data_IF_278159825356
#
_entry.id   IF_278159825356
#
_cell.length_a   1.000
_cell.length_b   1.000
_cell.length_c   1.000
_cell.angle_alpha   90.00
_cell.angle_beta   90.00
_cell.angle_gamma   90.00
#
_symmetry.space_group_name_H-M   'P 1'
#
loop_
_entity.id
_entity.type
_entity.pdbx_description
1 polymer ?
#
# COMPACT_ATOMS: atom_id res chain seq x y z
N UNK A 1 29.81 2.82 -2.27
CA UNK A 1 29.44 2.51 -0.76
C UNK A 1 28.13 2.68 -0.04
N UNK A 2 27.69 3.67 -0.53
CA UNK A 2 26.12 4.24 -0.32
C UNK A 2 24.86 3.20 -0.31
N UNK A 3 24.97 2.52 -1.73
CA UNK A 3 24.09 1.13 -1.67
C UNK A 3 24.20 0.51 -0.49
N UNK A 4 25.56 -0.13 -0.83
CA UNK A 4 26.07 -1.44 0.44
C UNK A 4 25.20 -0.36 2.12
N UNK A 5 25.96 0.43 2.10
CA UNK A 5 24.88 0.73 3.35
C UNK A 5 23.99 0.71 3.70
N UNK A 6 22.65 1.52 2.60
CA UNK A 6 21.59 1.10 2.32
C UNK A 6 21.21 -0.35 2.31
N UNK A 7 21.83 -1.29 1.79
CA UNK A 7 21.36 -2.22 1.99
C UNK A 7 21.92 -3.12 3.48
N UNK A 8 22.39 -2.54 3.62
CA UNK A 8 22.82 -2.87 5.71
C UNK A 8 21.89 -2.27 6.38
N UNK A 9 21.40 -1.38 6.39
CA UNK A 9 20.47 -0.56 7.29
C UNK A 9 19.00 -1.44 6.55
N UNK A 10 18.60 -1.42 5.84
CA UNK A 10 17.77 -2.02 5.33
C UNK A 10 17.17 -3.27 5.79
N UNK A 11 18.87 -4.07 5.90
CA UNK A 11 18.74 -5.53 7.18
C UNK A 11 18.19 -5.31 8.29
N UNK A 12 19.34 -4.40 8.92
CA UNK A 12 19.05 -3.75 10.32
C UNK A 12 17.61 -3.89 10.67
N UNK A 13 16.62 -2.71 9.67
CA UNK A 13 15.49 -2.56 10.00
C UNK A 13 14.60 -4.20 9.69
N UNK A 14 15.12 -4.59 9.08
CA UNK A 14 14.52 -6.35 9.11
C UNK A 14 14.14 -7.32 10.33
N UNK A 15 15.71 -6.93 11.06
CA UNK A 15 16.05 -7.31 12.09
C UNK A 15 15.62 -6.52 13.03
N UNK A 16 15.83 -5.46 13.51
CA UNK A 16 14.86 -5.02 14.08
C UNK A 16 13.36 -4.95 14.65
N UNK A 17 12.57 -5.03 13.01
CA UNK A 17 11.64 -5.82 13.45
C UNK A 17 10.99 -6.75 13.66
N UNK A 18 11.96 -7.66 13.11
CA UNK A 18 11.32 -9.01 13.30
C UNK A 18 12.12 -8.98 15.54
N UNK A 19 13.12 -8.47 15.71
CA UNK A 19 13.55 -8.81 17.43
C UNK A 19 12.11 -8.19 18.02
N UNK A 20 11.58 -6.61 17.75
CA UNK A 20 10.49 -6.43 18.04
C UNK A 20 9.11 -7.28 18.30
N UNK A 21 8.88 -8.00 17.33
CA UNK A 21 7.77 -9.03 16.98
C UNK A 21 7.99 -10.26 17.99
N UNK A 22 9.25 -10.45 18.09
CA UNK A 22 9.56 -11.74 18.77
C UNK A 22 9.26 -11.41 20.46
N UNK A 23 10.13 -10.33 20.52
CA UNK A 23 9.78 -9.74 22.25
C UNK A 23 7.94 -10.02 22.11
N UNK A 24 7.56 -8.97 21.33
CA UNK A 24 6.16 -8.66 21.81
C UNK A 24 5.44 -10.45 22.07
N UNK A 25 5.95 -11.30 21.20
CA UNK A 25 5.71 -12.32 21.80
C UNK A 25 5.84 -13.43 22.64
N UNK A 26 6.96 -12.97 23.00
CA UNK A 26 7.35 -13.55 24.60
C UNK A 26 6.97 -13.02 25.11
N UNK A 27 6.55 -11.59 25.60
CA UNK A 27 5.60 -10.84 26.92
C UNK A 27 4.15 -11.36 26.27
N UNK A 28 3.58 -11.68 25.40
CA UNK A 28 2.47 -11.58 25.68
C UNK A 28 1.96 -13.34 25.61
N UNK A 29 2.73 -13.95 25.18
CA UNK A 29 2.71 -15.56 25.76
C UNK A 29 2.10 -16.38 24.71
N UNK A 30 2.19 -15.10 23.28
CA UNK A 30 1.41 -16.37 22.62
C UNK A 30 2.41 -17.07 21.50
N UNK A 31 1.40 -17.37 20.81
CA UNK A 31 2.90 -18.59 19.61
C UNK A 31 3.01 -17.92 18.30
N UNK A 32 4.00 -17.59 17.81
CA UNK A 32 4.33 -16.77 16.97
C UNK A 32 3.82 -17.47 15.53
N UNK A 33 3.00 -16.72 14.44
CA UNK A 33 2.83 -17.11 13.19
C UNK A 33 3.62 -17.19 12.19
N UNK A 34 3.91 -17.96 11.40
CA UNK A 34 5.04 -18.15 10.58
C UNK A 34 5.13 -16.99 9.39
N UNK A 35 3.37 -16.47 9.43
CA UNK A 35 3.20 -16.06 7.90
C UNK A 35 3.36 -14.44 8.42
N UNK A 36 3.56 -13.85 9.18
CA UNK A 36 4.23 -12.40 9.78
C UNK A 36 4.98 -11.89 8.77
N UNK A 37 6.19 -13.09 9.02
CA UNK A 37 7.58 -12.68 8.47
C UNK A 37 7.20 -12.68 7.07
N UNK A 38 6.78 -13.59 6.18
CA UNK A 38 6.15 -13.30 5.14
C UNK A 38 5.74 -11.80 4.36
N UNK A 39 4.66 -11.27 5.35
CA UNK A 39 4.18 -10.15 5.09
C UNK A 39 4.89 -9.09 5.34
N UNK A 40 5.83 -8.99 6.83
CA UNK A 40 7.34 -8.50 6.80
C UNK A 40 7.91 -7.90 5.88
N UNK A 41 8.13 -9.49 4.94
CA UNK A 41 9.31 -9.35 3.72
C UNK A 41 8.58 -8.74 2.75
N UNK A 42 7.92 -8.85 2.17
CA UNK A 42 6.87 -8.22 1.39
C UNK A 42 6.65 -6.92 1.50
N UNK A 43 5.84 -6.50 2.46
CA UNK A 43 6.12 -4.98 2.76
C UNK A 43 7.20 -4.65 3.02
N UNK A 44 8.29 -4.65 3.74
CA UNK A 44 9.81 -4.16 3.55
C UNK A 44 10.36 -4.09 1.92
N UNK A 45 10.04 -4.77 1.64
CA UNK A 45 10.83 -4.67 0.24
C UNK A 45 10.18 -3.70 -0.48
N UNK A 46 8.41 -3.57 -0.33
CA UNK A 46 7.44 -1.94 -0.80
C UNK A 46 8.03 -0.72 -0.47
N UNK A 47 8.21 -1.25 0.79
CA UNK A 47 8.46 0.04 1.14
C UNK A 47 9.87 0.69 0.87
N UNK A 48 10.29 -0.29 0.65
CA UNK A 48 12.21 0.52 0.37
C UNK A 48 12.37 0.30 -0.91
N UNK A 49 11.44 0.33 -1.72
CA UNK A 49 11.72 -0.05 -3.59
C UNK A 49 11.84 1.24 -3.92
N UNK A 50 11.41 2.13 -3.74
CA UNK A 50 11.72 3.70 -4.30
C UNK A 50 12.64 4.14 -3.66
N UNK A 51 13.60 3.58 -2.75
CA UNK A 51 15.04 3.94 -2.74
C UNK A 51 16.07 3.04 -2.98
N UNK A 52 15.57 2.17 -3.10
CA UNK A 52 16.64 0.69 -4.09
C UNK A 52 16.59 1.39 -5.41
N UNK A 53 15.80 1.43 -5.94
CA UNK A 53 15.59 1.64 -7.33
C UNK A 53 16.36 3.09 -7.49
N UNK A 54 16.08 4.59 -7.20
CA UNK A 54 16.88 5.47 -6.75
C UNK A 54 18.05 5.50 -6.47
N UNK A 55 19.01 4.76 -5.85
CA UNK A 55 20.06 4.19 -6.05
C UNK A 55 20.90 3.80 -6.24
N UNK A 56 20.11 3.01 -7.06
CA UNK A 56 21.27 2.29 -8.39
C UNK A 56 21.15 2.81 -9.53
N UNK A 57 19.72 3.53 -10.00
CA UNK A 57 20.22 4.43 -11.19
C UNK A 57 20.70 5.52 -11.03
N UNK A 58 21.05 6.28 -9.50
CA UNK A 58 21.98 7.48 -9.49
C UNK A 58 23.44 6.79 -9.90
N UNK A 59 23.89 5.61 -9.82
CA UNK A 59 24.87 5.31 -9.56
C UNK A 59 25.34 5.20 -11.59
N UNK A 60 23.90 4.66 -12.40
CA UNK A 60 24.44 4.90 -13.96
C UNK A 60 24.34 5.93 -14.86
N UNK A 61 23.53 7.39 -13.88
CA UNK A 61 23.28 8.57 -14.44
C UNK A 61 24.74 9.07 -14.17
N UNK A 62 24.63 10.19 -14.96
CA UNK A 62 25.72 11.81 -14.88
C UNK A 62 25.44 12.93 -14.03
N UNK A 63 26.39 13.65 -13.69
CA UNK A 63 26.15 14.97 -13.54
C UNK A 63 27.52 15.86 -13.65
N UNK A 64 26.80 16.54 -14.44
CA UNK A 64 27.98 17.58 -15.13
C UNK A 64 28.50 18.51 -14.19
N UNK A 65 29.35 18.62 -13.55
CA UNK A 65 30.17 20.19 -12.26
C UNK A 65 31.21 20.34 -13.07
N UNK A 66 31.42 21.68 -13.36
CA UNK A 66 32.56 22.62 -14.20
C UNK A 66 32.60 21.83 -15.49
N UNK A 67 31.81 21.33 -16.39
CA UNK A 67 32.30 20.19 -17.61
C UNK A 67 32.57 19.72 -17.19
N UNK A 68 32.65 18.62 -16.40
CA UNK A 68 33.20 17.73 -15.60
C UNK A 68 32.00 16.52 -15.41
N UNK A 69 31.96 15.60 -16.26
CA UNK A 69 30.62 14.76 -15.85
C UNK A 69 31.31 13.68 -14.48
N UNK A 70 30.81 13.83 -13.73
CA UNK A 70 30.55 13.09 -12.53
C UNK A 70 29.50 11.85 -12.37
N UNK A 71 29.62 10.81 -11.60
CA UNK A 71 28.34 10.17 -11.30
C UNK A 71 28.00 10.68 -10.49
N UNK A 72 26.44 10.41 -10.63
CA UNK A 72 25.60 11.08 -10.18
C UNK A 72 25.25 10.98 -8.19
N UNK A 73 25.04 9.54 -8.05
CA UNK A 73 25.33 8.82 -6.89
C UNK A 73 26.59 9.29 -6.48
N UNK A 74 28.04 9.46 -6.57
CA UNK A 74 29.21 9.45 -6.23
C UNK A 74 30.09 10.67 -6.82
N UNK A 75 29.89 11.92 -6.58
CA UNK A 75 30.55 12.90 -6.98
C UNK A 75 32.14 12.53 -7.08
N UNK A 76 32.90 11.89 -5.79
CA UNK A 76 34.25 11.29 -5.83
C UNK A 76 34.77 10.50 -7.03
N UNK A 77 33.68 10.25 -8.13
CA UNK A 77 34.14 9.21 -9.12
C UNK A 77 33.90 10.19 -10.46
N UNK A 78 34.75 10.25 -11.44
CA UNK A 78 34.43 10.29 -12.56
C UNK A 78 33.55 9.81 -13.61
N UNK A 79 32.49 10.19 -14.31
CA UNK A 79 31.98 9.41 -15.28
C UNK A 79 32.51 8.68 -16.32
N UNK A 80 32.01 7.14 -17.06
CA UNK A 80 32.59 6.54 -17.91
C UNK A 80 34.00 6.32 -17.26
N UNK A 81 35.03 6.50 -16.07
CA UNK A 81 36.69 5.67 -15.78
C UNK A 81 36.10 4.14 -15.95
N UNK A 82 37.40 3.62 -16.02
CA UNK A 82 37.10 1.84 -16.14
C UNK A 82 36.93 1.85 -14.95
N UNK A 83 37.33 2.34 -13.58
CA UNK A 83 35.75 1.61 -12.45
C UNK A 83 34.63 1.87 -12.07
N UNK A 84 34.29 2.94 -12.73
CA UNK A 84 33.13 3.22 -13.44
C UNK A 84 32.30 1.97 -14.08
N UNK A 85 32.73 2.00 -15.23
CA UNK A 85 32.46 0.69 -15.91
C UNK A 85 32.05 -0.48 -15.20
N UNK A 86 32.94 -1.06 -14.53
CA UNK A 86 33.15 -2.24 -13.67
C UNK A 86 32.01 -2.21 -12.83
N UNK A 87 32.04 -1.08 -11.93
CA UNK A 87 30.70 -1.00 -10.81
C UNK A 87 29.41 -0.99 -12.16
N UNK A 88 29.52 -0.20 -12.72
CA UNK A 88 27.96 -0.30 -13.37
C UNK A 88 27.68 -1.55 -13.93
N UNK A 89 28.18 -2.18 -14.59
CA UNK A 89 28.22 -3.65 -15.18
C UNK A 89 27.97 -4.64 -14.69
N UNK A 90 28.73 -5.18 -13.38
CA UNK A 90 28.99 -6.49 -12.77
C UNK A 90 28.48 -5.85 -11.19
N UNK A 91 27.89 -4.68 -10.87
CA UNK A 91 26.54 -4.58 -10.19
C UNK A 91 25.37 -3.56 -10.00
N UNK A 92 25.66 -2.23 -10.83
CA UNK A 92 24.39 -1.40 -10.87
C UNK A 92 23.48 -2.22 -11.20
N UNK A 93 23.61 -2.36 -13.04
CA UNK A 93 22.96 -2.59 -13.82
C UNK A 93 22.57 -4.34 -13.70
N UNK A 94 23.39 -5.53 -12.85
CA UNK A 94 22.49 -6.70 -12.65
C UNK A 94 21.40 -6.49 -11.61
N UNK A 95 22.21 -5.36 -10.55
CA UNK A 95 20.67 -5.56 -9.50
C UNK A 95 19.86 -4.28 -9.44
N UNK A 96 19.93 -3.51 -10.31
CA UNK A 96 18.88 -2.53 -10.90
C UNK A 96 17.87 -3.29 -11.54
N UNK A 97 18.31 -4.53 -12.67
CA UNK A 97 16.99 -5.26 -13.38
C UNK A 97 16.53 -6.42 -12.38
N UNK A 98 17.39 -6.69 -11.54
CA UNK A 98 16.83 -7.71 -10.40
C UNK A 98 15.90 -7.81 -9.69
N UNK A 99 16.18 -6.10 -8.60
CA UNK A 99 14.68 -5.48 -7.80
C UNK A 99 14.12 -4.56 -8.37
N UNK A 100 14.55 -4.09 -9.92
CA UNK A 100 13.37 -3.15 -10.39
C UNK A 100 12.57 -3.52 -12.01
N UNK A 101 13.50 -5.39 -11.88
CA UNK A 101 12.39 -6.16 -13.29
C UNK A 101 11.96 -7.26 -12.80
N UNK A 102 12.92 -7.74 -12.69
CA UNK A 102 12.86 -9.89 -12.02
C UNK A 102 12.07 -9.88 -11.13
N UNK A 103 12.05 -8.67 -10.21
CA UNK A 103 11.73 -9.24 -8.52
C UNK A 103 9.91 -8.69 -8.78
N UNK A 104 9.69 -7.58 -9.27
CA UNK A 104 8.44 -7.01 -9.25
C UNK A 104 7.96 -8.23 -10.47
N UNK A 105 7.89 -8.53 -11.70
CA UNK A 105 7.68 -9.90 -12.39
C UNK A 105 7.49 -11.23 -12.03
N UNK A 106 7.88 -11.33 -11.44
CA UNK A 106 7.73 -12.71 -10.65
C UNK A 106 7.14 -12.96 -10.05
N UNK A 107 6.61 -11.82 -8.74
CA UNK A 107 5.76 -11.74 -8.11
C UNK A 107 4.22 -11.16 -8.87
N UNK A 108 4.22 -10.89 -9.80
CA UNK A 108 3.11 -10.54 -11.01
C UNK A 108 2.51 -11.86 -11.14
N UNK A 109 3.51 -12.60 -11.76
CA UNK A 109 3.54 -14.22 -12.18
C UNK A 109 2.95 -14.97 -11.25
N UNK A 110 3.26 -14.62 -10.04
CA UNK A 110 3.16 -15.86 -8.79
C UNK A 110 1.66 -15.22 -8.71
N UNK A 111 1.43 -14.30 -8.62
CA UNK A 111 0.09 -13.96 -7.85
C UNK A 111 -1.05 -14.27 -9.19
N UNK A 112 -0.54 -14.56 -10.87
CA UNK A 112 -1.59 -14.46 -11.72
C UNK A 112 -1.55 -15.98 -11.94
N UNK A 113 -0.61 -16.61 -11.99
CA UNK A 113 -1.24 -18.04 -11.41
C UNK A 113 -1.94 -18.82 -10.34
N UNK A 114 -1.98 -18.35 -9.55
CA UNK A 114 -2.51 -18.70 -7.94
C UNK A 114 -3.86 -17.73 -7.76
N UNK A 115 -4.51 -17.05 -8.64
CA UNK A 115 -5.95 -16.50 -8.42
C UNK A 115 -6.92 -17.42 -8.19
N UNK A 116 -6.31 -18.39 -8.39
CA UNK A 116 -7.89 -19.38 -7.84
C UNK A 116 -7.84 -19.62 -6.29
N UNK A 117 -6.63 -19.14 -5.99
CA UNK A 117 -6.05 -19.77 -4.25
C UNK A 117 -6.54 -18.34 -3.55
N UNK A 118 -7.00 -17.29 -3.96
CA UNK A 118 -7.22 -15.70 -3.36
C UNK A 118 -8.38 -15.77 -2.45
N UNK A 119 -9.31 -16.67 -2.50
CA UNK A 119 -10.03 -17.16 -1.70
C UNK A 119 -9.64 -17.77 -0.08
N UNK A 120 -8.81 -18.75 -0.66
CA UNK A 120 -8.36 -19.55 0.44
C UNK A 120 -7.23 -18.44 1.83
N UNK A 121 -8.08 -19.12 2.95
CA UNK A 121 -7.80 -17.99 4.41
C UNK A 121 -5.68 -18.26 4.51
N UNK A 122 -5.32 -19.93 4.02
CA UNK A 122 -3.94 -19.70 4.18
C UNK A 122 -3.19 -18.85 3.53
N UNK A 123 -3.58 -18.92 2.01
CA UNK A 123 -3.02 -18.30 0.97
C UNK A 123 -2.98 -16.82 1.25
N UNK A 124 -4.03 -15.97 1.63
CA UNK A 124 -4.60 -14.37 1.84
C UNK A 124 -3.86 -14.28 3.44
N UNK A 125 -3.43 -14.64 3.84
CA UNK A 125 -2.65 -14.63 5.46
C UNK A 125 -1.19 -14.49 5.00
N UNK A 126 -0.61 -15.02 3.43
CA UNK A 126 0.85 -14.69 3.49
C UNK A 126 0.99 -13.61 2.50
N UNK A 127 0.06 -13.38 1.23
CA UNK A 127 0.45 -12.63 0.36
C UNK A 127 -0.94 -11.50 0.22
N UNK A 128 -1.33 -11.66 1.28
CA UNK A 128 -2.61 -10.59 1.30
C UNK A 128 -2.39 -9.32 0.97
N UNK A 129 -1.38 -8.75 1.56
CA UNK A 129 -0.90 -7.61 0.92
C UNK A 129 -0.88 -7.14 0.00
N UNK A 130 -0.22 -7.92 -0.61
CA UNK A 130 -0.97 -7.25 -2.16
C UNK A 130 -1.82 -7.46 -3.23
N UNK A 131 -2.91 -7.83 -2.69
CA UNK A 131 -4.24 -8.26 -3.02
C UNK A 131 -5.61 -7.69 -2.53
N UNK A 132 -5.03 -7.86 -1.13
CA UNK A 132 -6.43 -7.44 -0.22
C UNK A 132 -7.20 -6.22 -0.31
N UNK A 133 -6.44 -4.86 -0.50
CA UNK A 133 -7.03 -3.89 -1.13
C UNK A 133 -8.01 -3.66 -2.38
N UNK A 134 -7.82 -4.83 -3.39
CA UNK A 134 -7.84 -4.70 -4.58
C UNK A 134 -8.95 -5.29 -4.93
N UNK A 135 -10.12 -4.71 -5.82
CA UNK A 135 -10.69 -6.00 -6.99
C UNK A 135 -10.14 -7.00 -7.38
N UNK A 136 -11.01 -8.00 -7.41
CA UNK A 136 -10.19 -9.58 -7.58
C UNK A 136 -9.97 -9.55 -9.29
N UNK A 137 -10.64 -8.58 -10.11
CA UNK A 137 -9.82 -8.12 -11.63
C UNK A 137 -8.75 -7.37 -11.80
N UNK A 138 -8.47 -6.59 -10.39
CA UNK A 138 -7.43 -5.57 -10.70
C UNK A 138 -6.23 -5.76 -9.60
N UNK A 139 -6.41 -7.26 -9.62
CA UNK A 139 -5.25 -7.52 -8.53
C UNK A 139 -3.78 -7.43 -8.80
N UNK A 140 -3.55 -6.95 -10.25
CA UNK A 140 -2.05 -6.25 -10.26
C UNK A 140 -1.80 -4.97 -10.15
N UNK A 141 -2.79 -4.44 -9.55
CA UNK A 141 -2.49 -2.60 -9.42
C UNK A 141 -1.29 -2.17 -8.57
N UNK A 142 -1.06 -3.24 -8.12
CA UNK A 142 0.39 -2.54 -7.03
C UNK A 142 1.77 -3.03 -7.85
N UNK A 143 1.75 -3.50 -8.65
CA UNK A 143 2.93 -3.38 -9.77
C UNK A 143 2.70 -1.99 -10.70
N UNK A 144 1.37 -1.82 -11.31
CA UNK A 144 1.64 -0.13 -11.82
C UNK A 144 2.02 0.56 -10.89
N UNK A 145 1.57 0.28 -10.17
CA UNK A 145 2.24 1.72 -8.46
C UNK A 145 3.39 1.48 -8.52
N UNK A 146 3.93 0.39 -8.68
CA UNK A 146 5.78 0.59 -8.27
C UNK A 146 6.51 0.64 -9.72
N UNK A 147 5.88 0.49 -11.29
CA UNK A 147 6.08 1.18 -12.31
C UNK A 147 6.32 2.39 -12.58
N UNK A 148 4.85 3.09 -12.34
CA UNK A 148 4.38 4.57 -11.94
C UNK A 148 5.95 5.03 -11.41
N UNK A 149 6.23 4.56 -10.01
CA UNK A 149 7.37 5.01 -9.03
C UNK A 149 8.65 5.43 -9.68
N UNK A 150 8.93 4.10 -10.54
CA UNK A 150 10.13 2.95 -11.01
C UNK A 150 10.25 4.64 -12.62
N UNK A 151 9.14 4.59 -13.37
CA UNK A 151 9.12 5.91 -14.53
C UNK A 151 9.82 7.01 -13.87
N UNK A 152 8.95 7.44 -12.51
CA UNK A 152 8.95 8.90 -11.88
C UNK A 152 10.16 8.64 -11.59
N UNK A 153 11.32 8.13 -11.05
CA UNK A 153 12.88 7.98 -10.68
C UNK A 153 13.48 8.91 -11.99
N UNK A 154 13.28 7.55 -12.84
CA UNK A 154 13.86 7.92 -13.72
C UNK A 154 14.09 8.84 -14.12
N UNK A 155 12.72 9.46 -14.78
CA UNK A 155 12.51 10.94 -15.21
C UNK A 155 13.37 12.06 -14.28
N UNK A 156 13.31 12.08 -13.02
CA UNK A 156 13.88 12.41 -11.77
C UNK A 156 15.32 12.53 -12.08
N UNK A 157 15.81 11.43 -11.96
CA UNK A 157 17.58 11.27 -12.33
C UNK A 157 18.18 11.71 -13.59
N UNK A 158 17.74 11.48 -14.50
CA UNK A 158 18.01 11.53 -16.28
C UNK A 158 18.06 12.88 -16.46
N UNK A 159 16.68 13.66 -16.08
CA UNK A 159 16.60 15.39 -16.45
C UNK A 159 17.03 16.53 -14.88
N UNK A 160 17.78 15.40 -14.29
CA UNK A 160 17.79 16.37 -13.22
C UNK A 160 18.31 18.39 -13.29
N UNK A 161 19.17 18.35 -14.59
CA UNK A 161 19.76 19.55 -14.94
C UNK A 161 18.07 20.52 -15.82
N UNK A 162 17.97 20.19 -16.34
CA UNK A 162 16.56 20.50 -17.26
C UNK A 162 15.39 20.47 -16.26
N UNK A 163 15.35 20.89 -15.82
CA UNK A 163 14.03 21.10 -14.47
C UNK A 163 12.60 21.57 -15.21
N UNK A 164 12.26 22.26 -16.27
CA UNK A 164 11.19 22.05 -17.30
C UNK A 164 10.94 20.80 -17.68
N UNK A 165 11.66 20.03 -18.57
CA UNK A 165 11.49 18.69 -18.82
C UNK A 165 11.02 17.53 -17.89
N UNK A 166 12.11 17.79 -16.32
CA UNK A 166 11.42 17.35 -15.77
C UNK A 166 10.32 16.88 -14.82
N UNK A 167 9.49 18.45 -14.90
CA UNK A 167 8.40 18.89 -14.17
C UNK A 167 7.63 18.25 -15.22
N UNK A 168 7.63 18.51 -17.14
CA UNK A 168 6.27 18.28 -17.86
C UNK A 168 6.49 16.74 -17.79
N UNK A 169 7.40 15.78 -17.86
CA UNK A 169 7.44 14.49 -18.08
C UNK A 169 7.17 13.99 -17.17
N UNK A 170 7.32 14.69 -15.81
CA UNK A 170 6.69 13.72 -14.46
C UNK A 170 5.00 14.06 -14.48
N UNK A 171 4.49 15.34 -14.91
CA UNK A 171 3.47 15.66 -14.93
C UNK A 171 3.15 14.63 -15.88
N UNK A 172 3.35 14.87 -17.19
CA UNK A 172 2.32 13.60 -18.15
C UNK A 172 2.52 12.24 -17.67
N UNK A 173 3.35 11.56 -17.04
CA UNK A 173 3.57 10.51 -16.13
C UNK A 173 2.29 9.99 -15.11
N UNK A 174 1.65 11.01 -14.38
CA UNK A 174 0.71 11.20 -13.41
C UNK A 174 -0.63 11.43 -13.86
N UNK A 175 -0.88 12.00 -14.99
CA UNK A 175 -1.60 12.37 -16.09
C UNK A 175 -2.22 10.94 -16.50
N UNK A 176 -1.58 9.96 -17.01
CA UNK A 176 -1.95 8.46 -17.76
C UNK A 176 -2.01 7.66 -16.32
N UNK A 177 -1.34 7.77 -15.47
CA UNK A 177 -1.79 7.32 -14.61
C UNK A 177 -3.14 7.05 -13.85
N UNK A 178 -3.26 8.56 -13.81
CA UNK A 178 -5.02 9.28 -13.59
C UNK A 178 -5.99 8.59 -14.60
N UNK A 179 -5.53 8.61 -15.45
CA UNK A 179 -6.36 7.90 -16.91
C UNK A 179 -6.76 6.78 -16.10
N UNK A 180 -5.83 5.56 -16.08
CA UNK A 180 -5.63 4.28 -15.83
C UNK A 180 -6.71 3.43 -14.91
N UNK A 181 -5.95 4.75 -13.78
CA UNK A 181 -6.78 4.44 -12.38
C UNK A 181 -8.19 4.96 -12.34
N UNK A 182 -8.62 5.89 -13.40
CA UNK A 182 -9.97 6.18 -13.68
C UNK A 182 -11.08 5.06 -14.05
N UNK A 183 -10.32 4.65 -15.33
CA UNK A 183 -10.60 3.38 -16.26
C UNK A 183 -11.11 1.74 -14.82
N UNK A 184 -10.10 1.77 -14.18
CA UNK A 184 -9.96 0.35 -13.85
C UNK A 184 -10.52 0.23 -12.39
N UNK A 185 -10.61 1.42 -11.77
CA UNK A 185 -11.25 1.58 -10.39
C UNK A 185 -11.07 0.76 -9.04
N UNK A 186 -8.90 0.32 -9.05
CA UNK A 186 -9.00 -0.93 -8.31
C UNK A 186 -9.32 -1.16 -7.43
N UNK A 187 -9.47 0.06 -6.11
CA UNK A 187 -9.80 -0.65 -4.89
C UNK A 187 -10.97 -1.02 -4.90
N UNK A 188 -11.61 -2.13 -3.55
CA UNK A 188 -12.50 -2.36 -3.50
C UNK A 188 -13.45 -1.24 -2.97
N UNK A 189 -13.34 -0.44 -2.22
CA UNK A 189 -13.74 0.42 -1.47
C UNK A 189 -13.93 1.65 -2.37
N UNK A 190 -14.35 2.22 -2.77
CA UNK A 190 -15.21 3.03 -3.78
C UNK A 190 -14.20 4.63 -2.93
N UNK A 191 -14.26 4.80 -1.95
CA UNK A 191 -13.71 6.22 -0.77
C UNK A 191 -12.28 5.74 -1.30
N UNK A 192 -11.59 4.64 -1.42
CA UNK A 192 -10.33 4.61 -1.77
C UNK A 192 -10.24 5.14 -3.25
N UNK A 193 -10.77 4.36 -4.02
CA UNK A 193 -10.15 5.00 -6.27
C UNK A 193 -10.41 5.93 -5.60
N UNK A 194 -11.89 7.40 -5.31
CA UNK A 194 -11.33 8.99 -5.24
C UNK A 194 -10.52 9.60 -4.42
N UNK A 195 -10.17 8.96 -3.11
CA UNK A 195 -8.54 9.68 -2.95
C UNK A 195 -7.24 9.18 -3.49
N UNK A 196 -6.95 8.03 -4.21
CA UNK A 196 -6.11 8.25 -5.18
C UNK A 196 -6.58 8.92 -6.40
N UNK A 197 -7.59 9.04 -6.76
CA UNK A 197 -7.34 9.96 -7.91
C UNK A 197 -7.27 11.71 -7.45
N UNK A 198 -8.11 11.97 -6.46
CA UNK A 198 -7.95 13.41 -6.02
C UNK A 198 -6.57 13.69 -5.98
N UNK A 199 -5.63 12.37 -5.15
CA UNK A 199 -4.19 12.96 -4.38
C UNK A 199 -3.31 13.08 -5.72
N UNK A 200 -3.33 12.03 -7.14
CA UNK A 200 -2.84 12.38 -8.38
C UNK A 200 -3.32 13.79 -8.69
N UNK A 201 -4.17 13.88 -9.06
CA UNK A 201 -4.82 15.10 -9.66
C UNK A 201 -4.10 16.59 -8.46
N UNK A 202 -4.58 16.27 -7.03
CA UNK A 202 -3.72 17.23 -6.46
C UNK A 202 -1.86 17.34 -6.43
N UNK A 203 -1.51 16.29 -6.81
CA UNK A 203 -0.07 16.72 -7.22
C UNK A 203 0.24 16.83 -8.49
N UNK A 204 0.02 16.18 -10.07
CA UNK A 204 0.13 16.24 -10.78
C UNK A 204 0.13 18.09 -10.69
N UNK A 205 -0.96 18.75 -10.48
CA UNK A 205 -1.27 20.64 -10.12
C UNK A 205 -0.17 20.88 -9.44
N UNK A 206 0.11 20.41 -8.35
CA UNK A 206 1.47 21.02 -7.47
C UNK A 206 3.07 20.82 -8.23
N UNK A 207 2.49 19.80 -9.35
CA UNK A 207 4.01 19.72 -9.73
C UNK A 207 3.91 20.87 -10.78
N UNK A 208 3.27 20.50 -11.30
CA UNK A 208 3.41 22.19 -12.85
C UNK A 208 3.32 23.25 -11.92
N UNK A 209 2.51 23.86 -11.24
CA UNK A 209 2.93 24.94 -10.12
C UNK A 209 4.46 25.29 -9.95
N UNK A 210 4.68 23.92 -9.50
CA UNK A 210 6.47 23.96 -8.90
C UNK A 210 7.38 24.23 -10.20
N UNK A 211 6.66 24.09 -11.35
CA UNK A 211 7.33 24.18 -12.78
C UNK A 211 7.45 25.58 -13.02
N UNK A 212 6.49 26.17 -13.17
CA UNK A 212 6.08 28.00 -13.14
C UNK A 212 6.86 28.25 -12.60
N UNK A 213 6.80 28.49 -10.85
CA UNK A 213 7.31 29.04 -10.17
C UNK A 213 8.81 28.89 -10.28
N UNK A 214 9.61 27.43 -10.67
CA UNK A 214 10.92 27.71 -11.12
C UNK A 214 11.07 29.05 -12.29
N UNK A 215 9.89 28.96 -13.91
CA UNK A 215 10.76 29.91 -14.26
C UNK A 215 10.15 31.13 -13.87
N UNK A 216 9.55 31.66 -12.70
CA UNK A 216 9.13 32.53 -12.48
C UNK A 216 10.40 33.17 -11.32
N UNK A 217 11.71 32.46 -10.70
CA UNK A 217 13.07 32.82 -10.23
C UNK A 217 13.46 32.42 -11.14
N UNK A 218 13.79 32.00 -12.08
CA UNK A 218 14.46 32.34 -13.58
C UNK A 218 14.36 33.84 -13.98
N UNK A 219 13.02 34.11 -14.03
CA UNK A 219 12.72 35.96 -14.50
C UNK A 219 13.40 36.72 -13.37
N UNK A 220 13.86 36.77 -12.22
CA UNK A 220 13.66 37.20 -11.34
C UNK A 220 12.28 38.19 -10.38
N UNK A 221 11.16 37.48 -11.35
CA UNK A 221 9.85 37.70 -10.43
C UNK A 221 9.40 36.98 -9.20
N UNK A 222 10.39 37.31 -8.03
CA UNK A 222 10.64 37.08 -6.75
C UNK A 222 8.72 36.87 -6.25
N UNK A 223 8.20 37.82 -6.67
CA UNK A 223 6.91 37.89 -5.95
C UNK A 223 5.85 36.65 -6.06
N UNK A 224 5.87 36.88 -7.64
CA UNK A 224 5.04 35.88 -8.12
C UNK A 224 5.69 34.02 -7.62
N UNK A 225 6.79 33.98 -7.36
CA UNK A 225 7.28 33.07 -6.84
C UNK A 225 6.64 32.19 -5.53
N UNK A 226 6.51 34.07 -4.97
CA UNK A 226 6.27 33.32 -3.02
C UNK A 226 4.87 33.27 -3.06
N UNK A 227 3.78 34.00 -4.39
CA UNK A 227 2.68 33.57 -4.25
C UNK A 227 2.29 31.77 -4.72
N UNK A 228 3.08 31.40 -5.74
CA UNK A 228 3.17 30.08 -6.07
C UNK A 228 3.28 29.42 -4.58
N UNK A 229 4.72 29.21 -4.19
CA UNK A 229 5.18 28.72 -3.21
C UNK A 229 3.76 28.58 -2.13
N UNK A 230 3.21 29.81 -1.49
CA UNK A 230 1.96 29.73 -1.03
C UNK A 230 1.26 28.89 -1.31
N UNK A 231 0.88 28.64 -2.65
CA UNK A 231 -0.20 27.78 -3.22
C UNK A 231 -0.10 26.82 -2.96
N UNK A 232 1.34 25.84 -3.03
CA UNK A 232 1.64 24.94 -3.13
C UNK A 232 1.65 24.20 -1.71
N UNK A 233 2.11 24.85 -1.28
CA UNK A 233 2.29 24.74 0.83
C UNK A 233 -0.02 24.22 0.75
N UNK A 234 -0.19 25.61 0.61
CA UNK A 234 -1.98 25.39 0.94
C UNK A 234 -2.75 23.68 -0.20
N UNK A 235 -2.08 23.25 -1.28
CA UNK A 235 -2.26 22.06 -1.92
C UNK A 235 -1.72 20.79 -0.89
N UNK A 236 -0.40 21.46 -0.35
CA UNK A 236 0.36 20.16 -0.19
C UNK A 236 -0.72 19.81 1.39
N UNK A 237 -1.05 20.38 2.13
CA UNK A 237 -1.78 20.59 3.49
C UNK A 237 -3.62 20.19 3.02
N UNK A 238 -4.06 21.05 1.96
CA UNK A 238 -5.26 20.32 1.58
C UNK A 238 -5.35 19.18 1.30
N UNK A 239 -3.68 18.50 0.31
CA UNK A 239 -4.15 17.22 0.14
C UNK A 239 -3.83 15.81 1.44
N UNK A 240 -2.81 16.42 2.17
CA UNK A 240 -2.58 15.70 3.69
C UNK A 240 -3.79 15.49 4.31
N UNK A 241 -4.51 16.74 4.47
CA UNK A 241 -5.67 16.54 5.89
C UNK A 241 -6.45 15.29 5.52
N UNK A 242 -7.30 15.34 4.48
CA UNK A 242 -7.98 13.91 4.41
C UNK A 242 -7.89 12.37 4.80
N UNK A 243 -6.47 12.40 4.71
CA UNK A 243 -5.42 11.41 4.77
C UNK A 243 -5.65 11.18 6.59
N UNK A 244 -4.67 12.16 7.07
CA UNK A 244 -4.64 12.27 8.70
C UNK A 244 -6.27 11.99 9.40
N UNK A 245 -7.32 12.74 8.89
CA UNK A 245 -8.12 12.75 9.57
C UNK A 245 -9.13 11.07 9.59
N UNK A 246 -9.24 10.74 8.58
CA UNK A 246 -9.59 9.51 8.01
C UNK A 246 -8.48 8.15 9.05
N UNK A 247 -7.51 8.24 9.34
CA UNK A 247 -6.45 7.53 9.88
C UNK A 247 -7.02 7.85 11.27
N UNK A 248 -6.81 9.36 11.76
CA UNK A 248 -7.47 9.42 13.28
C UNK A 248 -8.79 9.00 13.45
N UNK A 249 -9.70 9.20 12.39
CA UNK A 249 -11.50 8.67 12.98
C UNK A 249 -11.72 7.35 12.83
N UNK A 250 -10.78 6.99 12.25
CA UNK A 250 -10.63 5.37 12.62
C UNK A 250 -9.80 4.93 13.88
N UNK A 251 -9.02 5.12 13.89
CA UNK A 251 -8.22 4.94 15.16
C UNK A 251 -9.14 5.57 16.47
N UNK A 252 -9.48 6.47 16.36
CA UNK A 252 -10.49 6.72 17.47
C UNK A 252 -11.84 6.18 17.82
N UNK A 253 -12.21 5.78 16.76
CA UNK A 253 -13.69 5.14 16.36
C UNK A 253 -13.25 3.46 17.09
N UNK A 254 -11.68 2.83 16.90
CA UNK A 254 -11.46 1.40 17.46
C UNK A 254 -11.17 1.46 18.69
N UNK A 255 -10.96 3.08 19.12
CA UNK A 255 -10.07 2.78 20.15
C UNK A 255 -10.51 4.04 21.22
N UNK A 256 -11.87 4.42 20.73
CA UNK A 256 -12.49 5.32 21.82
C UNK A 256 -13.26 5.27 23.06
N UNK A 257 -13.52 3.47 23.89
CA UNK A 257 -13.86 3.09 24.86
C UNK A 257 -12.28 2.91 25.65
N UNK A 258 -11.78 2.66 25.03
CA UNK A 258 -10.38 2.44 25.98
C UNK A 258 -10.29 3.95 26.36
N UNK A 259 -9.96 4.85 25.27
CA UNK A 259 -9.48 5.97 25.84
C UNK A 259 -10.43 6.44 27.06
N UNK A 260 -11.57 6.60 26.33
CA UNK A 260 -12.43 7.21 27.61
C UNK A 260 -12.24 6.20 28.68
N UNK A 261 -12.10 5.46 28.93
CA UNK A 261 -12.14 4.58 30.10
C UNK A 261 -10.44 5.28 31.16
N UNK A 262 -9.70 5.43 30.10
CA UNK A 262 -8.33 6.02 30.35
C UNK A 262 -8.24 7.01 30.92
N UNK A 263 -9.20 8.29 30.35
CA UNK A 263 -9.80 9.47 30.64
C UNK A 263 -10.46 9.68 31.89
N UNK A 264 -11.33 8.66 32.40
CA UNK A 264 -11.96 8.46 33.61
C UNK A 264 -11.03 8.09 34.43
N UNK A 265 -10.01 7.12 34.68
CA UNK A 265 -9.28 6.54 35.71
C UNK A 265 -8.44 8.29 36.05
N UNK A 266 -7.70 8.80 34.69
CA UNK A 266 -7.10 9.72 35.29
C UNK A 266 -7.74 11.11 36.11
N UNK A 267 -9.37 11.15 35.64
CA UNK A 267 -10.01 12.49 35.82
C UNK A 267 -10.02 12.39 37.50
N UNK A 268 -10.39 10.87 38.16
CA UNK A 268 -10.63 9.47 39.21
C UNK A 268 -9.21 10.19 40.23
N UNK A 269 -8.29 9.93 39.44
CA UNK A 269 -6.77 10.48 40.13
C UNK A 269 -6.81 11.84 40.45
N UNK A 270 -7.32 12.93 39.56
CA UNK A 270 -7.18 14.17 39.72
C UNK A 270 -8.23 14.87 40.67
N UNK A 271 -9.00 14.81 40.44
CA UNK A 271 -10.62 15.32 41.41
C UNK A 271 -11.59 13.80 41.28
N UNK A 272 -11.24 13.64 42.62
CA UNK A 272 -12.46 12.25 42.62
C UNK A 272 -14.57 12.78 42.76
N UNK A 273 -14.36 14.08 43.11
CA UNK A 273 -15.72 14.82 43.14
C UNK A 273 -16.23 15.32 41.75
N UNK A 274 -15.56 15.60 41.08
CA UNK A 274 -16.25 16.07 39.60
C UNK A 274 -17.16 15.55 39.10
N UNK A 275 -18.31 16.34 38.83
CA UNK A 275 -19.39 16.16 38.03
C UNK A 275 -19.41 15.66 36.70
N UNK A 276 -18.08 16.02 36.02
CA UNK A 276 -17.35 15.56 34.69
C UNK A 276 -17.27 14.05 34.81
N UNK A 277 -16.86 13.27 36.04
CA UNK A 277 -16.64 12.25 35.94
C UNK A 277 -17.94 11.35 35.78
N UNK A 278 -19.00 11.73 36.80
CA UNK A 278 -20.51 11.52 36.31
C UNK A 278 -21.02 11.27 35.29
N UNK A 279 -20.28 12.10 34.50
CA UNK A 279 -21.57 12.23 32.87
C UNK A 279 -20.59 11.25 32.04
N UNK A 280 -18.87 11.50 31.87
CA UNK A 280 -18.38 10.78 31.10
C UNK A 280 -18.70 9.04 32.03
N UNK A 281 -18.91 8.35 33.03
CA UNK A 281 -18.85 7.50 33.31
C UNK A 281 -20.37 7.03 32.68
N UNK A 282 -21.14 7.75 32.62
CA UNK A 282 -22.89 7.41 32.16
C UNK A 282 -22.51 7.65 31.11
N UNK A 283 -21.67 7.83 29.87
CA UNK A 283 -21.04 7.79 28.41
C UNK A 283 -21.01 6.30 28.30
N UNK A 284 -19.52 6.42 28.99
CA UNK A 284 -19.06 5.06 28.77
C UNK A 284 -19.62 3.53 28.96
N UNK A 285 -20.76 3.72 30.01
CA UNK A 285 -21.74 2.79 30.18
C UNK A 285 -22.78 2.56 28.94
N UNK A 286 -23.30 3.48 28.44
CA UNK A 286 -23.89 3.43 27.11
C UNK A 286 -23.12 3.47 26.02
N UNK A 287 -22.40 4.14 25.72
CA UNK A 287 -21.44 3.02 24.30
C UNK A 287 -20.77 1.71 24.86
N UNK A 288 -20.58 1.31 26.16
CA UNK A 288 -20.46 -0.48 25.98
C UNK A 288 -21.93 -1.15 25.80
N UNK A 289 -22.77 -0.61 26.42
CA UNK A 289 -24.45 -1.09 25.88
C UNK A 289 -24.52 -1.28 24.38
N UNK A 290 -23.79 0.24 23.89
CA UNK A 290 -24.43 -0.15 22.36
C UNK A 290 -23.75 -1.33 21.66
N UNK A 291 -22.06 -1.50 21.88
CA UNK A 291 -21.46 -2.16 21.56
C UNK A 291 -21.71 -3.84 21.85
N UNK A 292 -22.10 -4.07 22.58
CA UNK A 292 -22.75 -5.21 23.34
C UNK A 292 -24.14 -5.79 22.54
N UNK A 293 -25.06 -4.77 22.61
CA UNK A 293 -25.97 -4.80 21.00
C UNK A 293 -25.49 -5.36 20.21
N UNK A 294 -24.86 -4.55 19.50
CA UNK A 294 -24.35 -4.77 17.50
C UNK A 294 -23.88 -6.18 17.90
N UNK A 295 -22.57 -6.86 18.56
CA UNK A 295 -22.45 -7.87 19.15
C UNK A 295 -23.01 -8.76 19.15
N UNK A 296 -24.09 -8.61 19.63
CA UNK A 296 -25.19 -9.49 19.82
C UNK A 296 -25.96 -9.91 18.60
N UNK A 297 -26.18 -8.33 18.10
CA UNK A 297 -27.27 -8.70 16.60
C UNK A 297 -26.34 -9.61 15.50
N UNK A 298 -24.78 -8.91 15.75
CA UNK A 298 -24.31 -9.60 14.43
C UNK A 298 -23.97 -11.01 14.82
N UNK A 299 -24.20 -11.90 15.91
CA UNK A 299 -23.87 -13.07 16.06
C UNK A 299 -25.46 -13.81 15.54
N UNK A 300 -26.20 -13.71 16.03
CA UNK A 300 -27.60 -13.74 15.57
C UNK A 300 -27.17 -13.45 14.32
N UNK A 301 -27.13 -12.85 13.48
CA UNK A 301 -27.14 -12.48 11.56
C UNK A 301 -26.16 -13.44 11.12
N UNK A 302 -25.12 -13.73 11.75
CA UNK A 302 -24.16 -14.83 11.60
C UNK A 302 -24.82 -16.13 11.57
N UNK A 303 -25.41 -16.99 12.95
CA UNK A 303 -26.14 -17.36 12.87
C UNK A 303 -27.24 -18.04 12.23
N UNK A 304 -28.14 -16.51 11.74
CA UNK A 304 -29.13 -17.14 10.90
C UNK A 304 -28.45 -17.65 9.55
N UNK A 305 -27.40 -16.94 9.05
CA UNK A 305 -26.79 -16.73 7.65
C UNK A 305 -26.35 -18.31 7.75
N UNK A 306 -25.93 -19.03 8.50
CA UNK A 306 -25.16 -20.11 8.87
C UNK A 306 -26.53 -21.10 8.37
N UNK A 307 -27.41 -20.98 9.30
CA UNK A 307 -28.38 -21.68 9.15
C UNK A 307 -29.17 -21.69 7.73
N UNK A 308 -29.62 -20.47 6.94
CA UNK A 308 -29.71 -20.31 6.01
C UNK A 308 -29.01 -21.21 4.60
N UNK A 309 -27.80 -21.01 4.66
CA UNK A 309 -27.04 -22.27 4.32
C UNK A 309 -27.06 -23.51 3.98
N UNK A 310 -27.28 -23.99 5.66
CA UNK A 310 -27.72 -25.48 6.02
C UNK A 310 -29.02 -25.72 4.94
N UNK A 311 -29.77 -25.14 5.20
CA UNK A 311 -31.08 -25.15 4.53
C UNK A 311 -30.68 -25.25 2.66
N UNK A 312 -30.48 -24.01 2.24
CA UNK A 312 -30.07 -24.30 1.00
C UNK A 312 -29.39 -25.28 0.50
N UNK A 313 -28.23 -25.96 1.41
CA UNK A 313 -28.01 -27.11 0.93
C UNK A 313 -28.42 -28.19 1.35
N UNK A 314 -29.46 -28.41 1.88
CA UNK A 314 -30.52 -29.83 1.95
C UNK A 314 -31.09 -29.94 1.12
N UNK A 315 -31.85 -28.99 0.57
CA UNK A 315 -32.38 -28.60 -0.70
C UNK A 315 -32.34 -28.72 -2.07
N UNK A 316 -30.60 -29.12 -2.21
CA UNK A 316 -30.02 -28.85 -3.29
C UNK A 316 -29.61 -30.22 -2.96
N UNK A 317 -29.48 -31.20 -2.08
CA UNK A 317 -29.21 -32.48 -1.94
C UNK A 317 -30.67 -33.12 -2.18
N UNK A 318 -32.03 -32.89 -1.96
CA UNK A 318 -33.22 -33.51 -1.85
C UNK A 318 -33.33 -32.91 -3.72
N UNK A 319 -33.30 -32.19 -4.27
CA UNK A 319 -33.10 -32.13 -5.71
C UNK A 319 -32.09 -33.07 -6.20
N UNK A 320 -32.36 -34.47 -6.51
CA UNK A 320 -31.72 -35.02 -7.15
C UNK A 320 -32.26 -35.37 -8.36
N UNK A 321 -31.55 -34.03 -8.91
CA UNK A 321 -31.58 -34.33 -10.57
C UNK A 321 -31.94 -36.01 -11.00
N UNK A 322 -32.60 -36.16 -11.67
CA UNK A 322 -32.78 -38.21 -12.15
C UNK A 322 -31.27 -37.83 -13.46
N UNK A 323 -30.80 -38.20 -13.30
CA UNK A 323 -29.03 -38.58 -14.07
C UNK A 323 -29.95 -39.47 -15.69
N UNK A 324 -30.06 -39.19 -16.31
CA UNK A 324 -30.61 -40.30 -17.42
C UNK A 324 -29.02 -40.29 -17.81
N UNK A 325 -28.53 -42.01 -17.57
CA UNK A 325 -27.84 -43.00 -17.85
C UNK A 325 -28.53 -44.01 -18.80
N UNK A 326 -27.50 -43.44 -20.06
CA UNK A 326 -27.86 -44.49 -21.16
C UNK A 326 -27.31 -46.14 -21.14
N UNK A 327 -27.90 -47.31 -21.07
CA UNK A 327 -27.19 -48.23 -20.48
C UNK A 327 -26.64 -49.15 -21.97
N UNK A 328 -25.42 -49.82 -21.76
CA UNK A 328 -25.00 -50.82 -23.44
C UNK A 328 -25.63 -50.72 -24.55
N UNK A 329 -27.20 -51.42 -24.01
CA UNK A 329 -27.85 -51.68 -24.87
C UNK A 329 -29.11 -50.38 -25.37
N UNK A 330 -28.86 -48.73 -25.33
CA UNK A 330 -29.33 -47.97 -25.93
C UNK A 330 -30.57 -47.95 -25.28
N UNK A 331 -30.84 -48.35 -23.92
CA UNK A 331 -32.66 -48.28 -23.35
C UNK A 331 -32.07 -47.33 -22.40
N UNK A 332 -33.14 -46.53 -22.55
CA UNK A 332 -33.72 -45.24 -20.88
C UNK A 332 -33.83 -45.78 -20.34
N UNK A 333 -32.95 -46.37 -19.20
CA UNK A 333 -33.06 -46.32 -17.51
C UNK A 333 -33.22 -45.31 -16.36
N UNK A 334 -34.07 -45.48 -16.27
CA UNK A 334 -34.28 -43.99 -15.02
C UNK A 334 -33.94 -44.67 -13.60
N UNK A 335 -32.59 -44.58 -13.21
CA UNK A 335 -31.97 -45.47 -12.21
C UNK A 335 -32.25 -44.71 -11.10
N UNK A 336 -32.96 -44.16 -10.00
CA UNK A 336 -32.86 -43.32 -8.65
C UNK A 336 -31.64 -44.19 -7.84
N UNK A 337 -31.00 -43.18 -7.89
CA UNK A 337 -29.77 -43.45 -7.08
C UNK A 337 -30.08 -43.30 -5.67
N UNK A 338 -30.83 -44.11 -4.68
CA UNK A 338 -30.53 -43.62 -3.34
C UNK A 338 -28.90 -43.90 -2.90
N UNK A 339 -28.78 -42.50 -2.28
CA UNK A 339 -27.28 -42.24 -1.74
C UNK A 339 -27.26 -42.42 -0.26
#
# INVERSE_FOLDING_TARGET
MRVLVMLILIALQIFLIQLGVNIFFMLARVRFRKNIISITLIYMYIQNYTALINQLFSIMANREISQINYVQGDVSLLFESSNHQTWMYRFALPVSLLIGLILPMSLLWFLYQKRNLFDKIQFRKHIGYLFNEYSNNSSFWEWIKLWKKTIIIIILIYFETNIFYKGFLIGVCLMIYQIITAQYLPYIYSKLNNLDLKSAQLCSIAIFLAAVQYLCEQQEDQVYAKILQILIILICFKFSFPYIFDIISAYYYKYKEKLLKLLVIALKTLNPQSNLICKLTYKLDQWRQKSIRIERNFKKLKQMTIQQKRKDKIERQQICVPTLSLNKSGELKFKLMNF
#
